data_IF_820613798634
#
_entry.id   IF_820613798634
#
_cell.length_a   1.000
_cell.length_b   1.000
_cell.length_c   1.000
_cell.angle_alpha   90.00
_cell.angle_beta   90.00
_cell.angle_gamma   90.00
#
_symmetry.space_group_name_H-M   'P 1'
#
loop_
_entity.id
_entity.type
_entity.pdbx_description
1 polymer ?
#
# COMPACT_ATOMS: atom_id res chain seq x y z
N UNK A 1 -12.34 -13.65 4.05
CA UNK A 1 -12.26 -12.96 6.32
C UNK A 1 -10.77 -12.90 6.08
N UNK A 2 -10.12 -11.65 6.36
CA UNK A 2 -9.00 -11.48 6.02
C UNK A 2 -7.64 -11.88 6.74
N UNK A 3 -7.20 -12.29 6.28
CA UNK A 3 -6.04 -13.04 6.79
C UNK A 3 -4.57 -11.97 7.09
N UNK A 4 -4.76 -12.19 8.22
CA UNK A 4 -3.13 -11.15 8.65
C UNK A 4 -1.95 -11.97 8.54
N UNK A 5 -1.88 -12.94 8.61
CA UNK A 5 -0.64 -14.02 8.00
C UNK A 5 -0.23 -14.37 7.04
N UNK A 6 -1.56 -13.99 5.64
CA UNK A 6 -1.01 -14.26 4.57
C UNK A 6 0.34 -13.34 3.70
N UNK A 7 0.76 -13.72 2.64
CA UNK A 7 1.62 -12.90 2.08
C UNK A 7 1.09 -12.26 1.31
N UNK A 8 2.22 -10.61 1.03
CA UNK A 8 1.62 -9.35 0.52
C UNK A 8 2.29 -9.94 -0.82
N UNK A 9 1.79 -9.70 -1.65
CA UNK A 9 1.41 -9.58 -3.64
C UNK A 9 1.62 -8.72 -3.95
N UNK A 10 2.73 -8.04 -4.51
CA UNK A 10 2.76 -7.08 -5.01
C UNK A 10 1.72 -6.50 -6.45
N UNK A 11 1.34 -5.65 -6.96
CA UNK A 11 0.40 -5.07 -7.47
C UNK A 11 -0.63 -6.26 -8.08
N UNK A 12 -1.17 -7.18 -6.54
CA UNK A 12 -1.98 -8.13 -6.50
C UNK A 12 -3.04 -8.44 -5.29
N UNK A 13 -2.38 -8.05 -4.14
CA UNK A 13 -3.35 -8.87 -2.90
C UNK A 13 -2.57 -8.84 -1.71
N UNK A 14 -3.40 -8.23 -0.50
CA UNK A 14 -2.83 -8.31 0.49
C UNK A 14 -4.05 -8.92 1.10
N UNK A 15 -3.90 -9.94 2.63
CA UNK A 15 -4.66 -10.25 3.75
C UNK A 15 -5.67 -10.49 2.74
N UNK A 16 -5.83 -11.53 1.49
CA UNK A 16 -7.01 -11.87 1.00
C UNK A 16 -8.02 -10.81 0.28
N UNK A 17 -7.78 -9.18 0.41
CA UNK A 17 -7.88 -8.37 -0.06
C UNK A 17 -7.16 -8.58 -1.67
N UNK A 18 -8.13 -7.98 -2.74
CA UNK A 18 -7.28 -8.49 -4.32
C UNK A 18 -7.60 -6.68 -4.64
N UNK A 19 -6.53 -6.52 -5.45
CA UNK A 19 -6.47 -5.06 -6.31
C UNK A 19 -7.33 -5.09 -7.30
N UNK A 20 -8.05 -4.08 -7.76
CA UNK A 20 -8.93 -3.51 -9.26
C UNK A 20 -10.49 -4.12 -8.75
N UNK A 21 -10.52 -5.23 -7.43
CA UNK A 21 -12.17 -5.56 -7.64
C UNK A 21 -12.65 -4.31 -6.80
N UNK A 22 -13.97 -4.96 -6.65
CA UNK A 22 -15.21 -3.79 -6.23
C UNK A 22 -14.68 -3.75 -4.59
N UNK A 23 -14.85 -2.83 -4.21
CA UNK A 23 -15.01 -3.10 -2.12
C UNK A 23 -16.30 -3.42 -1.59
N UNK A 24 -17.22 -3.36 -2.37
CA UNK A 24 -18.89 -3.86 -2.14
C UNK A 24 -18.35 -5.91 -1.80
N UNK A 25 -17.62 -6.23 -2.77
CA UNK A 25 -17.20 -7.65 -2.45
C UNK A 25 -16.67 -8.01 -0.70
N UNK A 26 -16.29 -7.12 0.05
CA UNK A 26 -15.59 -6.83 1.28
C UNK A 26 -16.72 -6.44 2.26
N UNK A 27 -18.26 -6.39 1.80
CA UNK A 27 -19.18 -5.81 2.28
C UNK A 27 -19.11 -6.24 3.91
N UNK A 28 -19.08 -7.12 4.08
CA UNK A 28 -19.12 -7.79 6.02
C UNK A 28 -17.99 -7.30 6.41
N UNK A 29 -16.66 -6.81 5.82
CA UNK A 29 -15.81 -5.86 6.51
C UNK A 29 -16.52 -4.63 6.94
N UNK A 30 -16.99 -4.31 5.65
CA UNK A 30 -17.25 -2.43 6.13
C UNK A 30 -18.22 -2.63 7.17
N UNK A 31 -19.55 -3.60 7.13
CA UNK A 31 -20.24 -3.46 8.06
C UNK A 31 -19.70 -3.85 9.77
N UNK A 32 -19.10 -4.60 9.82
CA UNK A 32 -18.73 -5.18 11.32
C UNK A 32 -17.38 -4.44 11.33
N UNK A 33 -16.19 -4.11 10.88
CA UNK A 33 -14.72 -4.25 11.51
C UNK A 33 -14.71 -2.22 11.02
N UNK A 34 -15.45 -1.40 10.35
CA UNK A 34 -14.82 -0.23 10.03
C UNK A 34 -15.02 0.69 10.74
N UNK A 35 -13.73 0.81 11.30
CA UNK A 35 -13.52 1.78 12.94
C UNK A 35 -13.72 3.52 12.59
N UNK A 36 -13.17 3.38 11.04
CA UNK A 36 -12.97 4.90 10.52
C UNK A 36 -12.27 4.74 9.41
N UNK A 37 -13.51 5.80 8.23
CA UNK A 37 -13.13 5.93 6.90
C UNK A 37 -12.25 7.58 6.79
N UNK A 38 -11.67 8.07 6.04
CA UNK A 38 -10.87 9.27 5.23
C UNK A 38 -11.29 9.44 4.15
N UNK A 39 -11.53 9.99 3.68
CA UNK A 39 -11.67 10.77 2.16
C UNK A 39 -9.75 11.74 2.59
N UNK A 40 -8.95 10.81 1.82
CA UNK A 40 -7.54 11.29 1.78
C UNK A 40 -7.10 12.29 0.56
N UNK A 41 -8.08 11.89 -0.67
CA UNK A 41 -8.04 12.53 -1.95
C UNK A 41 -9.48 12.83 -2.51
N UNK A 42 -9.72 14.17 -3.52
CA UNK A 42 -10.72 14.22 -4.18
C UNK A 42 -11.51 12.72 -4.01
N UNK A 43 -11.19 11.92 -5.14
CA UNK A 43 -11.57 10.48 -5.87
C UNK A 43 -11.02 9.26 -4.69
N UNK A 44 -10.46 9.87 -3.52
CA UNK A 44 -9.97 8.52 -2.95
C UNK A 44 -10.38 8.79 -1.37
N UNK A 45 -10.82 7.10 -1.05
CA UNK A 45 -11.80 7.31 0.53
C UNK A 45 -10.72 5.81 1.48
N UNK A 46 -9.72 5.87 2.12
CA UNK A 46 -9.46 5.07 2.53
C UNK A 46 -10.29 4.50 4.16
N UNK A 47 -10.35 2.94 4.13
CA UNK A 47 -11.16 2.85 5.09
C UNK A 47 -10.18 1.71 5.83
N UNK A 48 -9.97 2.22 7.33
CA UNK A 48 -9.01 2.12 8.20
C UNK A 48 -9.55 0.26 9.34
N UNK A 49 -8.53 -0.97 9.31
CA UNK A 49 -9.39 -1.94 9.62
C UNK A 49 -8.12 -2.37 11.02
N UNK A 50 -8.54 -1.38 12.56
CA UNK A 50 -7.42 -1.92 13.07
C UNK A 50 -7.15 -3.14 13.80
N UNK A 51 -8.38 -3.98 13.36
CA UNK A 51 -8.25 -5.85 14.46
C UNK A 51 -7.38 -6.44 12.97
N UNK A 52 -7.02 -5.67 11.60
CA UNK A 52 -6.77 -6.40 10.97
C UNK A 52 -5.22 -6.03 10.49
N UNK A 53 -4.79 -4.80 10.56
CA UNK A 53 -3.47 -3.93 10.91
C UNK A 53 -3.47 -3.80 9.43
N UNK A 54 -4.30 -2.95 8.86
CA UNK A 54 -4.87 -3.13 7.39
C UNK A 54 -5.63 -1.57 7.03
N UNK A 55 -5.26 -0.67 5.98
CA UNK A 55 -5.82 -0.41 5.45
C UNK A 55 -6.54 -0.62 4.30
N UNK A 56 -7.46 -0.27 3.26
CA UNK A 56 -8.07 -0.11 1.82
C UNK A 56 -8.50 1.17 1.53
N UNK A 57 -7.42 1.58 0.12
CA UNK A 57 -8.38 2.47 -0.43
C UNK A 57 -9.22 2.48 -1.61
N UNK A 58 -9.91 3.04 -1.77
CA UNK A 58 -10.79 3.15 -3.21
C UNK A 58 -11.48 4.43 -3.67
N UNK A 59 -10.83 3.99 -4.70
CA UNK A 59 -11.33 4.96 -5.85
C UNK A 59 -13.32 5.07 -5.69
N UNK A 60 -13.38 6.63 -5.33
CA UNK A 60 -14.80 6.64 -5.17
C UNK A 60 -16.21 6.27 -6.18
N UNK A 61 -15.44 6.53 -7.76
CA UNK A 61 -15.82 6.86 -8.78
C UNK A 61 -16.35 5.71 -9.30
N UNK A 62 -15.88 4.50 -9.02
CA UNK A 62 -15.68 3.48 -9.13
C UNK A 62 -15.78 2.16 -7.98
N UNK A 63 -15.91 2.43 -7.43
CA UNK A 63 -15.48 1.14 -6.18
C UNK A 63 -14.20 0.76 -6.18
N UNK A 64 -13.34 0.55 -7.10
CA UNK A 64 -12.02 -0.20 -7.48
C UNK A 64 -11.60 0.05 -6.17
N UNK A 65 -10.82 -1.23 -5.56
CA UNK A 65 -9.62 -0.71 -4.61
C UNK A 65 -8.22 -0.62 -5.45
N UNK A 66 -7.60 0.80 -5.38
CA UNK A 66 -6.50 0.43 -6.04
C UNK A 66 -4.96 0.70 -4.70
N UNK A 67 -5.11 0.64 -3.65
CA UNK A 67 -4.25 0.27 -2.65
C UNK A 67 -4.66 -0.18 -1.38
N UNK A 68 -3.60 -1.12 -0.84
CA UNK A 68 -3.92 -1.90 0.08
C UNK A 68 -2.41 -1.81 1.12
N UNK A 69 -2.37 -1.64 2.17
CA UNK A 69 -1.78 -1.17 3.22
C UNK A 69 -1.36 -2.09 4.58
N UNK A 70 -0.29 -2.81 4.97
CA UNK A 70 0.02 -3.71 6.07
C UNK A 70 0.30 -2.83 6.96
N UNK A 71 -0.04 -2.61 8.24
CA UNK A 71 0.42 -1.70 9.07
C UNK A 71 0.90 -2.66 10.67
N UNK A 72 1.77 -2.25 11.22
CA UNK A 72 2.54 -2.59 12.15
C UNK A 72 1.33 -3.92 13.04
N UNK A 73 1.80 -4.99 13.39
CA UNK A 73 0.55 -6.24 13.67
C UNK A 73 0.37 -6.82 12.75
N UNK A 74 0.50 -6.68 11.34
CA UNK A 74 0.22 -7.73 10.35
C UNK A 74 1.37 -8.51 10.19
N UNK A 75 1.31 -10.38 10.27
CA UNK A 75 2.09 -11.10 10.63
C UNK A 75 3.03 -11.43 9.42
N UNK A 76 2.25 -11.58 7.82
CA UNK A 76 2.67 -11.63 6.72
C UNK A 76 3.79 -10.75 6.69
N UNK A 77 3.99 -10.94 5.14
CA UNK A 77 4.97 -10.18 4.69
C UNK A 77 5.49 -10.67 3.49
N UNK A 78 6.36 -9.50 2.13
CA UNK A 78 6.92 -10.04 1.28
C UNK A 78 8.38 -10.22 0.88
N UNK A 79 8.34 -11.50 -0.17
CA UNK A 79 9.68 -11.90 -0.18
C UNK A 79 10.37 -12.36 1.27
N UNK A 80 10.14 -12.11 2.20
CA UNK A 80 11.09 -12.63 3.29
C UNK A 80 11.24 -10.98 4.15
N UNK A 81 10.69 -9.84 3.35
CA UNK A 81 10.95 -8.72 4.58
C UNK A 81 9.53 -8.50 5.43
N UNK A 82 9.33 -8.26 6.42
CA UNK A 82 7.98 -8.24 7.14
C UNK A 82 8.17 -6.75 8.06
N UNK A 83 7.13 -6.31 8.43
CA UNK A 83 6.96 -5.07 8.78
C UNK A 83 7.35 -5.41 10.88
N UNK A 84 7.97 -4.21 10.90
CA UNK A 84 9.04 -4.35 11.96
C UNK A 84 10.84 -4.84 11.77
N UNK A 85 10.83 -5.69 10.55
CA UNK A 85 12.29 -5.37 10.24
C UNK A 85 13.32 -4.35 9.81
N UNK A 86 14.28 -4.38 10.25
CA UNK A 86 15.34 -3.33 10.25
C UNK A 86 15.27 -2.85 8.39
N UNK A 87 15.46 -1.62 8.18
CA UNK A 87 15.07 -1.37 6.58
C UNK A 87 16.52 -2.16 5.99
N UNK A 88 18.17 -2.78 6.24
CA UNK A 88 19.15 -2.85 6.08
C UNK A 88 18.51 -4.59 4.91
N UNK A 89 17.38 -5.28 5.84
CA UNK A 89 17.28 -6.42 5.10
C UNK A 89 16.30 -5.68 3.60
N UNK A 90 16.00 -5.17 3.84
CA UNK A 90 15.26 -4.58 2.38
C UNK A 90 16.25 -4.60 1.45
N UNK A 91 15.95 -5.54 0.27
CA UNK A 91 17.10 -5.75 -0.92
C UNK A 91 17.75 -4.35 -1.74
N UNK A 92 19.04 -4.52 -1.81
CA UNK A 92 19.51 -3.29 -2.74
C UNK A 92 19.25 -2.86 -3.80
N UNK A 93 18.17 -3.84 -4.70
CA UNK A 93 17.37 -3.16 -5.73
C UNK A 93 16.14 -2.56 -5.40
N UNK A 94 15.57 -2.24 -4.14
CA UNK A 94 14.99 -1.41 -3.71
C UNK A 94 15.67 0.01 -3.32
N UNK A 95 15.03 1.02 -3.95
CA UNK A 95 16.09 2.48 -4.00
C UNK A 95 14.82 3.38 -3.09
N UNK A 96 15.29 4.00 -1.97
CA UNK A 96 14.30 5.20 -1.73
C UNK A 96 14.29 6.49 -2.21
N UNK A 97 13.02 6.73 -2.59
CA UNK A 97 12.35 7.67 -2.98
C UNK A 97 11.67 8.48 -1.75
N UNK A 98 12.43 10.31 -1.93
CA UNK A 98 12.08 11.17 -0.93
C UNK A 98 10.76 11.73 -1.06
N UNK A 99 10.41 11.42 -2.73
CA UNK A 99 8.51 11.92 -2.51
C UNK A 99 7.75 11.19 -2.09
N UNK A 100 7.94 10.16 -2.33
CA UNK A 100 6.88 8.55 -1.77
C UNK A 100 7.10 8.30 -0.39
N UNK A 101 8.43 9.07 0.22
CA UNK A 101 8.71 8.54 1.14
C UNK A 101 8.85 6.76 1.63
N UNK A 102 9.67 6.45 0.42
CA UNK A 102 9.14 4.89 0.38
C UNK A 102 10.40 4.41 -0.05
N UNK A 103 10.91 3.16 0.24
CA UNK A 103 11.45 2.18 -1.00
C UNK A 103 11.00 1.65 -2.09
N UNK A 104 11.16 1.55 -3.46
CA UNK A 104 10.55 0.63 -4.63
C UNK A 104 11.71 0.28 -5.39
N UNK A 105 11.56 -0.95 -5.87
CA UNK A 105 12.22 -1.66 -6.81
C UNK A 105 11.82 -1.30 -8.36
N UNK A 106 12.75 -0.84 -9.11
CA UNK A 106 11.73 -0.40 -10.52
C UNK A 106 11.80 -1.65 -11.08
N UNK A 107 11.76 -2.89 -10.72
CA UNK A 107 11.81 -4.41 -12.02
C UNK A 107 10.44 -4.87 -11.15
N UNK A 108 10.10 -3.82 -9.76
CA UNK A 108 8.64 -4.64 -8.94
C UNK A 108 7.15 -3.46 -8.50
N UNK A 109 6.64 -3.22 -9.78
CA UNK A 109 5.60 -2.98 -9.68
C UNK A 109 4.57 -2.63 -8.85
N UNK A 110 3.94 -1.91 -7.96
CA UNK A 110 3.10 -2.42 -7.49
C UNK A 110 3.00 -2.58 -6.27
N UNK A 111 4.35 -2.39 -5.35
CA UNK A 111 5.01 -1.82 -4.19
C UNK A 111 5.99 -1.04 -3.76
N UNK A 112 5.42 -0.66 -2.68
CA UNK A 112 6.34 0.27 -1.69
C UNK A 112 6.16 0.10 -0.33
N UNK A 113 7.23 0.12 0.31
CA UNK A 113 8.01 -0.04 1.28
C UNK A 113 8.45 1.56 2.03
N UNK A 114 7.37 1.69 3.27
CA UNK A 114 7.50 2.97 3.80
C UNK A 114 8.04 2.53 5.54
N UNK A 115 8.95 3.07 5.55
CA UNK A 115 9.77 3.68 7.15
C UNK A 115 8.89 3.64 8.36
N UNK A 116 9.16 3.04 9.70
CA UNK A 116 8.31 3.60 10.80
C UNK A 116 8.78 4.94 10.90
N UNK A 117 9.61 5.25 10.08
CA UNK A 117 9.74 7.25 10.55
C UNK A 117 8.99 8.05 9.42
N UNK A 118 8.77 9.42 9.92
CA UNK A 118 7.74 9.61 8.94
C UNK A 118 9.21 11.10 8.71
N UNK A 119 8.92 11.34 7.63
CA UNK A 119 9.99 12.32 6.39
C UNK A 119 11.43 12.65 7.21
N UNK A 120 11.93 10.86 7.26
CA UNK A 120 13.03 10.32 7.58
C UNK A 120 14.13 10.80 7.20
N UNK A 121 15.18 11.81 7.82
CA UNK A 121 16.45 12.03 7.14
C UNK A 121 17.39 11.19 7.07
N UNK A 122 18.15 11.66 5.82
CA UNK A 122 19.30 10.27 5.16
C UNK A 122 20.24 9.38 6.11
N UNK A 123 20.69 9.68 6.91
CA UNK A 123 21.02 9.26 8.71
C UNK A 123 20.10 8.75 9.37
N UNK A 124 18.97 8.99 9.78
CA UNK A 124 17.47 7.97 10.37
C UNK A 124 17.24 6.81 9.91
N UNK A 125 17.49 6.96 8.41
CA UNK A 125 16.82 5.56 7.49
C UNK A 125 17.90 4.37 8.03
N UNK A 126 19.37 4.70 8.14
CA UNK A 126 20.34 3.68 8.62
C UNK A 126 19.98 2.49 10.15
N UNK A 127 18.98 3.26 10.64
CA UNK A 127 18.77 2.36 11.99
C UNK A 127 16.68 2.64 11.82
N UNK A 128 16.46 2.97 11.02
CA UNK A 128 14.73 2.68 10.84
C UNK A 128 14.41 1.07 10.59
N UNK A 129 13.19 1.13 10.62
CA UNK A 129 12.61 0.13 10.15
C UNK A 129 11.43 -0.08 9.00
N UNK A 130 11.07 -1.29 8.81
CA UNK A 130 9.71 -1.30 8.03
C UNK A 130 8.58 -1.22 8.86
N UNK A 131 7.58 0.07 8.47
CA UNK A 131 7.03 0.52 9.13
C UNK A 131 5.60 0.18 8.75
N UNK A 132 5.32 -0.01 7.02
CA UNK A 132 4.52 -0.22 6.26
C UNK A 132 4.91 -1.07 5.33
N UNK A 133 3.54 -1.59 4.35
CA UNK A 133 4.09 -2.09 3.21
C UNK A 133 3.05 -2.17 2.72
N UNK A 134 2.62 -1.16 1.32
CA UNK A 134 1.79 -1.17 0.73
C UNK A 134 1.71 -1.68 -0.71
N UNK A 135 0.30 -2.55 -1.22
CA UNK A 135 0.44 -3.02 -2.54
C UNK A 135 -0.05 -2.16 -3.30
N UNK A 136 -0.23 -1.83 -4.56
CA UNK A 136 -1.34 -0.78 -5.35
C UNK A 136 -1.13 -1.16 -6.91
N UNK A 137 -2.42 -0.63 -7.46
CA UNK A 137 -2.53 -1.06 -8.61
C UNK A 137 -1.74 0.03 -9.59
N UNK A 138 -0.73 -0.64 -10.01
CA UNK A 138 -0.06 0.44 -11.00
C UNK A 138 -0.74 1.29 -12.65
N UNK A 139 -1.81 0.76 -12.50
CA UNK A 139 -2.79 1.49 -13.95
C UNK A 139 -2.93 2.44 -13.44
N UNK A 140 -3.92 2.44 -12.36
CA UNK A 140 -4.54 3.66 -11.26
C UNK A 140 -3.72 4.83 -11.35
N UNK A 141 -2.69 4.84 -11.45
CA UNK A 141 -1.50 5.95 -11.36
C UNK A 141 -1.01 6.36 -12.76
N UNK A 142 -1.06 5.64 -13.95
CA UNK A 142 -0.46 6.07 -15.68
C UNK A 142 -1.53 6.39 -16.30
N UNK A 143 -2.81 7.08 -15.78
CA UNK A 143 -4.13 7.49 -16.54
C UNK A 143 -3.36 9.41 -16.39
N UNK A 144 -3.01 9.54 -15.87
CA UNK A 144 -2.19 11.18 -15.95
C UNK A 144 -1.39 11.32 -16.93
N UNK A 145 -0.33 10.35 -17.40
CA UNK A 145 0.52 10.55 -18.19
C UNK A 145 0.18 10.95 -20.01
N UNK A 146 -0.95 10.08 -19.91
CA UNK A 146 -1.08 9.59 -21.58
C UNK A 146 -1.72 10.78 -22.08
N UNK A 147 -2.66 11.87 -20.85
CA UNK A 147 -3.95 12.61 -21.07
C UNK A 147 -3.00 13.75 -21.81
N UNK A 148 -1.52 14.08 -21.00
CA UNK A 148 -0.54 15.32 -21.60
C UNK A 148 -0.20 15.10 -22.82
N UNK A 149 0.22 13.65 -23.39
CA UNK A 149 0.68 13.64 -24.82
C UNK A 149 -0.62 13.40 -25.67
N UNK A 150 -1.83 13.39 -25.40
CA UNK A 150 -3.42 13.50 -26.53
C UNK A 150 -3.52 14.87 -27.02
N UNK A 151 -3.32 16.01 -25.73
CA UNK A 151 -3.55 17.40 -26.02
C UNK A 151 -2.28 18.21 -26.79
N UNK A 152 -1.29 17.27 -27.29
CA UNK A 152 -0.37 17.91 -27.82
C UNK A 152 0.76 17.24 -29.20
N UNK A 153 -0.69 16.42 -29.57
CA UNK A 153 -0.84 15.97 -30.96
C UNK A 153 -2.06 16.13 -31.82
#
# INVERSE_FOLDING_TARGET
MINIKESIIPSVSLGGVILGEHIGRYEYLLDKHVVKYVQDAIFSVKYKFPDYHLSISVDVRNGSIYKITAHSGYIGGMNGIFIGDPVIKIPKSFIYDDCDEGYMDKNMDGVIIQTDIDDPLPEELANAKVGIIAVFSPSAFKLSSERSNRENA
#
